data_IF_903496620822
#
_entry.id   IF_903496620822
#
_cell.length_a   1.000
_cell.length_b   1.000
_cell.length_c   1.000
_cell.angle_alpha   90.00
_cell.angle_beta   90.00
_cell.angle_gamma   90.00
#
_symmetry.space_group_name_H-M   'P 1'
#
loop_
_entity.id
_entity.type
_entity.pdbx_description
1 polymer ?
#
# COMPACT_ATOMS: atom_id res chain seq x y z
N UNK A 1 -33.27 -8.49 -29.40
CA UNK A 1 -33.00 -7.22 -30.76
C UNK A 1 -33.25 -5.59 -30.02
N UNK A 2 -34.60 -5.64 -29.45
CA UNK A 2 -35.27 -4.06 -29.24
C UNK A 2 -34.59 -4.20 -27.39
N UNK A 3 -34.66 -5.31 -26.91
CA UNK A 3 -33.90 -4.98 -25.59
C UNK A 3 -32.53 -4.38 -25.40
N UNK A 4 -31.71 -4.92 -25.94
CA UNK A 4 -30.35 -4.50 -26.25
C UNK A 4 -30.05 -3.29 -27.42
N UNK A 5 -30.72 -2.62 -28.24
CA UNK A 5 -30.53 -1.87 -28.61
C UNK A 5 -31.14 -0.75 -27.69
N UNK A 6 -31.94 -0.81 -26.91
CA UNK A 6 -32.04 0.44 -25.76
C UNK A 6 -32.07 0.68 -24.69
N UNK A 7 -30.34 -0.64 -24.71
CA UNK A 7 -29.51 -0.82 -23.41
C UNK A 7 -27.98 0.30 -24.29
N UNK A 8 -28.04 0.32 -25.28
CA UNK A 8 -26.63 0.92 -26.19
C UNK A 8 -26.72 2.20 -26.27
N UNK A 9 -27.94 2.42 -26.02
CA UNK A 9 -28.72 3.82 -26.78
C UNK A 9 -28.21 4.62 -25.40
N UNK A 10 -29.09 4.39 -24.35
CA UNK A 10 -28.70 4.35 -22.95
C UNK A 10 -26.91 4.71 -22.70
N UNK A 11 -26.43 4.03 -23.21
CA UNK A 11 -24.90 3.82 -22.67
C UNK A 11 -24.18 4.80 -23.36
N UNK A 12 -24.59 5.03 -24.77
CA UNK A 12 -24.04 6.24 -25.55
C UNK A 12 -24.23 7.74 -25.14
N UNK A 13 -25.79 7.71 -24.71
CA UNK A 13 -25.95 8.97 -24.32
C UNK A 13 -25.58 9.75 -23.40
N UNK A 14 -25.14 8.62 -21.85
CA UNK A 14 -24.36 8.93 -20.81
C UNK A 14 -22.94 9.05 -21.31
N UNK A 15 -22.58 8.67 -22.60
CA UNK A 15 -20.77 9.14 -23.05
C UNK A 15 -20.75 10.59 -23.49
N UNK A 16 -21.54 11.10 -24.10
CA UNK A 16 -21.95 12.09 -24.40
C UNK A 16 -21.63 13.37 -23.31
N UNK A 17 -22.75 13.14 -22.11
CA UNK A 17 -22.81 13.66 -21.28
C UNK A 17 -21.69 13.55 -20.11
N UNK A 18 -20.38 12.71 -20.43
CA UNK A 18 -18.88 12.89 -19.64
C UNK A 18 -18.14 13.63 -20.61
N UNK A 19 -18.25 13.61 -21.88
CA UNK A 19 -17.55 14.80 -22.32
C UNK A 19 -17.26 16.44 -22.56
N UNK A 20 -18.92 16.68 -21.62
CA UNK A 20 -18.82 18.30 -21.35
C UNK A 20 -18.54 18.68 -19.91
N UNK A 21 -18.10 18.39 -19.62
CA UNK A 21 -17.89 19.16 -17.59
C UNK A 21 -16.49 19.34 -17.60
N UNK A 22 -16.37 20.78 -18.56
CA UNK A 22 -15.42 21.47 -18.12
C UNK A 22 -15.79 22.50 -16.78
N UNK A 23 -15.13 22.72 -15.64
CA UNK A 23 -14.65 23.36 -14.53
C UNK A 23 -15.74 24.04 -13.64
N UNK A 24 -16.05 23.49 -12.58
CA UNK A 24 -16.60 23.65 -11.33
C UNK A 24 -19.01 23.59 -10.96
N UNK A 25 -18.83 22.17 -10.61
CA UNK A 25 -19.72 21.59 -9.90
C UNK A 25 -19.23 21.02 -8.45
N UNK A 26 -20.42 21.19 -7.86
CA UNK A 26 -20.52 21.64 -6.51
C UNK A 26 -20.32 19.92 -6.06
N UNK A 27 -19.11 19.56 -5.29
CA UNK A 27 -18.29 18.66 -4.86
C UNK A 27 -19.59 17.98 -3.81
N UNK A 28 -20.93 18.28 -3.75
CA UNK A 28 -22.19 17.66 -2.69
C UNK A 28 -22.89 16.54 -3.34
N UNK A 29 -23.20 16.68 -4.76
CA UNK A 29 -24.40 16.13 -5.26
C UNK A 29 -23.68 14.55 -5.94
N UNK A 30 -22.25 14.63 -5.95
CA UNK A 30 -21.40 13.61 -5.90
C UNK A 30 -21.46 12.05 -5.91
N UNK A 31 -21.18 12.52 -4.20
CA UNK A 31 -20.99 11.33 -3.07
C UNK A 31 -22.36 10.30 -3.08
N UNK A 32 -23.42 10.90 -3.80
CA UNK A 32 -24.90 10.11 -3.27
C UNK A 32 -24.79 9.49 -4.50
N UNK A 33 -24.65 7.49 -4.54
CA UNK A 33 -24.77 7.03 -5.71
C UNK A 33 -26.16 7.00 -6.23
N UNK A 34 -25.44 6.87 -7.86
CA UNK A 34 -26.95 6.96 -8.59
C UNK A 34 -28.11 5.65 -8.17
N UNK A 35 -27.57 4.45 -7.69
CA UNK A 35 -28.84 3.25 -7.49
C UNK A 35 -28.67 3.80 -6.42
N UNK A 36 -30.71 3.99 -5.98
CA UNK A 36 -31.25 4.26 -5.00
C UNK A 36 -30.80 2.66 -3.97
N UNK A 37 -30.43 1.62 -4.64
CA UNK A 37 -30.42 0.46 -3.35
C UNK A 37 -29.40 0.67 -2.76
N UNK A 38 -27.86 1.20 -3.36
CA UNK A 38 -26.75 1.34 -2.74
C UNK A 38 -27.03 2.71 -1.79
N UNK A 39 -27.58 3.79 -2.08
CA UNK A 39 -27.60 4.80 -1.00
C UNK A 39 -28.14 4.78 -0.19
N UNK A 40 -29.29 3.93 0.26
CA UNK A 40 -30.10 3.65 1.05
C UNK A 40 -29.45 2.84 2.03
N UNK A 41 -28.33 1.51 1.70
CA UNK A 41 -27.73 0.95 2.20
C UNK A 41 -26.55 1.46 3.37
N UNK A 42 -25.83 2.24 2.74
CA UNK A 42 -24.72 2.85 3.24
C UNK A 42 -25.02 4.48 3.35
N UNK A 43 -24.33 4.91 4.95
CA UNK A 43 -24.88 6.46 4.84
C UNK A 43 -23.77 6.97 4.49
N UNK A 44 -24.31 7.92 3.09
CA UNK A 44 -22.50 8.74 2.52
C UNK A 44 -22.10 9.95 3.66
N UNK A 45 -23.02 10.04 4.90
CA UNK A 45 -22.32 11.27 5.72
C UNK A 45 -21.50 10.67 6.69
N UNK A 46 -20.35 11.58 6.84
CA UNK A 46 -19.03 10.86 7.79
C UNK A 46 -19.74 11.98 9.22
N UNK A 47 -19.56 11.12 10.34
CA UNK A 47 -19.92 11.44 11.20
C UNK A 47 -18.39 11.98 12.04
N UNK A 48 -17.65 13.26 12.17
CA UNK A 48 -16.40 13.45 12.68
C UNK A 48 -15.89 13.25 13.89
N UNK A 49 -17.08 12.88 14.89
CA UNK A 49 -17.41 12.49 16.36
C UNK A 49 -17.44 11.38 16.46
N UNK A 50 -17.44 10.78 15.81
CA UNK A 50 -17.13 8.92 15.75
C UNK A 50 -15.40 8.60 16.59
N UNK A 51 -15.32 7.77 17.50
CA UNK A 51 -13.77 7.91 17.95
C UNK A 51 -13.34 6.98 16.70
N UNK A 52 -12.13 7.22 16.33
CA UNK A 52 -10.99 6.29 15.28
C UNK A 52 -9.82 5.68 15.81
N UNK A 53 -9.60 6.43 17.28
CA UNK A 53 -8.18 6.19 17.77
C UNK A 53 -8.25 5.44 19.26
N UNK A 54 -8.09 4.51 19.18
CA UNK A 54 -8.25 3.45 20.31
C UNK A 54 -8.02 2.70 20.90
N UNK A 55 -7.55 2.35 21.83
CA UNK A 55 -6.78 0.74 22.29
C UNK A 55 -7.28 -0.47 21.13
N UNK A 56 -8.71 -0.97 21.31
CA UNK A 56 -8.36 -1.79 20.57
C UNK A 56 -8.37 -1.68 19.00
N UNK A 57 -8.31 -0.61 18.48
CA UNK A 57 -7.89 -0.52 16.72
C UNK A 57 -6.57 -0.27 16.86
N UNK A 58 -5.95 0.22 17.65
CA UNK A 58 -4.31 -0.36 17.84
C UNK A 58 -3.93 -1.91 18.34
N UNK A 59 -4.46 -2.33 19.17
CA UNK A 59 -4.27 -3.89 19.78
C UNK A 59 -4.62 -5.02 18.36
N UNK A 60 -5.57 -5.01 18.33
CA UNK A 60 -6.08 -6.05 17.14
C UNK A 60 -5.09 -5.81 15.66
N UNK A 61 -5.45 -4.53 15.48
CA UNK A 61 -4.68 -3.63 14.41
C UNK A 61 -3.33 -4.35 14.02
N UNK A 62 -2.34 -4.15 15.04
CA UNK A 62 -0.91 -4.48 15.80
C UNK A 62 -0.63 -6.24 15.59
N UNK A 63 -1.88 -6.98 16.38
CA UNK A 63 -2.20 -8.39 16.25
C UNK A 63 -2.26 -9.00 15.01
N UNK A 64 -3.16 -8.50 14.20
CA UNK A 64 -2.89 -8.93 12.82
C UNK A 64 -2.43 -8.89 12.20
N UNK A 65 -1.52 -7.53 12.12
CA UNK A 65 -0.56 -6.91 11.04
C UNK A 65 1.05 -8.23 11.61
N UNK A 66 0.84 -7.93 12.55
CA UNK A 66 2.54 -9.11 12.94
C UNK A 66 1.85 -10.51 12.31
N UNK A 67 0.94 -11.46 12.69
CA UNK A 67 0.43 -12.06 12.20
C UNK A 67 0.41 -12.24 10.87
N UNK A 68 -0.27 -11.43 9.93
CA UNK A 68 -0.44 -11.89 8.28
C UNK A 68 1.55 -11.98 7.71
N UNK A 69 1.98 -10.51 8.63
CA UNK A 69 3.54 -10.41 8.02
C UNK A 69 4.24 -11.75 8.24
N UNK A 70 4.12 -12.29 9.58
CA UNK A 70 4.62 -13.47 9.38
C UNK A 70 4.47 -14.65 8.91
N UNK A 71 3.48 -14.39 8.35
CA UNK A 71 2.81 -15.93 7.51
C UNK A 71 3.12 -15.28 5.95
N UNK A 72 2.93 -14.52 5.45
CA UNK A 72 3.22 -14.03 4.02
C UNK A 72 4.77 -13.96 4.21
N UNK A 73 5.79 -13.59 5.16
CA UNK A 73 7.06 -12.98 4.66
C UNK A 73 7.44 -15.13 4.88
N UNK A 74 6.79 -15.62 5.86
CA UNK A 74 7.73 -17.50 6.58
C UNK A 74 7.59 -17.91 4.96
N UNK A 75 6.55 -17.84 4.12
CA UNK A 75 6.05 -18.37 3.07
C UNK A 75 6.37 -17.79 1.92
N UNK A 76 7.27 -16.61 1.73
CA UNK A 76 7.12 -16.42 0.67
C UNK A 76 8.40 -16.97 -0.24
N UNK A 77 9.15 -17.19 0.63
CA UNK A 77 10.61 -17.85 -0.55
C UNK A 77 10.41 -19.47 -0.68
N UNK A 78 9.02 -20.11 -0.38
CA UNK A 78 8.66 -21.02 -0.93
C UNK A 78 8.08 -21.36 -2.25
N UNK A 79 8.30 -22.44 -3.14
CA UNK A 79 7.74 -22.86 -4.69
C UNK A 79 6.38 -22.66 -4.68
N UNK A 80 5.76 -23.18 -3.41
CA UNK A 80 3.94 -22.66 -3.32
C UNK A 80 3.94 -21.80 -1.76
N UNK A 81 3.90 -20.47 -2.44
CA UNK A 81 3.57 -19.26 -1.31
C UNK A 81 1.78 -19.23 -1.09
N UNK A 82 1.82 -19.44 0.28
CA UNK A 82 0.24 -19.43 1.07
C UNK A 82 0.41 -18.13 1.74
N UNK A 83 -0.29 -17.12 0.85
CA UNK A 83 -0.79 -15.53 1.42
C UNK A 83 -1.83 -15.31 2.20
N UNK A 84 -2.11 -15.10 3.13
CA UNK A 84 -3.33 -14.58 3.65
C UNK A 84 -3.12 -12.72 3.13
N UNK A 85 -4.40 -12.99 2.68
CA UNK A 85 -5.15 -11.26 2.24
C UNK A 85 -5.66 -11.01 3.64
N UNK A 86 -5.74 -9.47 3.08
CA UNK A 86 -6.60 -8.42 4.14
C UNK A 86 -8.01 -8.58 4.52
N UNK A 87 -9.05 -9.33 3.68
CA UNK A 87 -10.11 -9.66 3.37
C UNK A 87 -10.48 -11.06 4.73
N UNK A 88 -9.58 -11.85 5.10
CA UNK A 88 -9.33 -12.70 6.27
C UNK A 88 -9.55 -11.87 7.58
N UNK A 89 -8.33 -10.92 7.30
CA UNK A 89 -8.71 -9.52 8.50
C UNK A 89 -9.50 -8.79 8.55
N UNK A 90 -10.43 -8.75 7.53
CA UNK A 90 -11.87 -7.76 7.77
C UNK A 90 -12.93 -9.04 8.31
N UNK A 91 -12.60 -9.87 7.89
CA UNK A 91 -13.91 -10.93 8.20
C UNK A 91 -13.40 -11.16 9.46
N UNK A 92 -12.26 -11.48 10.13
CA UNK A 92 -12.41 -11.70 11.70
C UNK A 92 -11.82 -10.69 12.35
N UNK A 93 -11.88 -9.71 12.21
CA UNK A 93 -11.71 -8.42 13.00
C UNK A 93 -13.19 -7.53 14.06
N UNK A 94 -14.26 -8.12 12.69
CA UNK A 94 -15.63 -7.48 12.92
C UNK A 94 -16.33 -7.97 14.44
N UNK A 95 -16.50 -9.34 14.02
CA UNK A 95 -16.51 -9.94 15.52
C UNK A 95 -16.01 -9.96 16.74
N UNK A 96 -14.33 -10.18 16.33
CA UNK A 96 -13.64 -9.48 17.52
C UNK A 96 -13.42 -8.09 17.92
N UNK A 97 -13.69 -7.12 17.50
CA UNK A 97 -13.96 -5.80 17.52
C UNK A 97 -14.82 -5.99 18.54
N UNK A 98 -16.24 -6.09 18.18
CA UNK A 98 -17.16 -6.34 18.66
C UNK A 98 -17.02 -7.05 20.13
N UNK A 99 -16.36 -8.15 20.43
CA UNK A 99 -16.04 -9.00 21.60
C UNK A 99 -15.67 -7.81 22.44
N UNK A 100 -14.22 -7.25 22.26
CA UNK A 100 -13.25 -6.59 22.94
C UNK A 100 -14.09 -4.87 22.87
N UNK A 101 -15.09 -4.88 22.77
CA UNK A 101 -15.79 -3.61 23.22
C UNK A 101 -17.13 -4.49 24.34
N UNK A 102 -16.92 -5.46 24.49
CA UNK A 102 -18.08 -6.02 25.23
C UNK A 102 -17.30 -6.00 26.75
N UNK A 103 -16.28 -6.84 26.22
CA UNK A 103 -15.07 -7.12 27.40
C UNK A 103 -14.31 -5.97 28.34
N UNK A 104 -14.32 -5.32 27.20
CA UNK A 104 -13.34 -4.08 27.70
C UNK A 104 -13.44 -3.44 28.92
N UNK A 105 -13.31 -2.62 29.83
CA UNK A 105 -13.58 -1.72 31.12
C UNK A 105 -13.96 -0.11 30.20
N UNK A 106 -15.30 0.10 30.95
CA UNK A 106 -15.28 1.61 30.81
C UNK A 106 -14.47 2.60 31.41
N UNK A 107 -13.57 2.09 32.12
CA UNK A 107 -12.86 2.52 33.36
C UNK A 107 -12.14 3.96 32.83
N UNK A 108 -11.93 5.06 32.83
CA UNK A 108 -11.07 6.44 32.70
C UNK A 108 -9.92 6.23 33.60
N UNK A 109 -9.08 5.68 33.00
CA UNK A 109 -7.37 5.98 33.89
C UNK A 109 -6.72 6.66 33.13
N UNK A 110 -6.68 7.19 34.95
CA UNK A 110 -5.81 8.62 34.44
C UNK A 110 -4.17 8.04 35.11
N UNK A 111 -3.49 8.26 33.42
CA UNK A 111 -1.77 8.12 33.31
C UNK A 111 -1.06 9.45 33.27
N UNK A 112 -0.09 9.47 34.23
CA UNK A 112 0.53 10.97 33.59
C UNK A 112 -0.14 11.81 33.60
N UNK A 113 -1.29 12.55 33.60
CA UNK A 113 -1.46 13.60 33.80
C UNK A 113 -2.83 13.74 32.14
N UNK A 114 -2.75 12.23 31.30
CA UNK A 114 -3.67 12.09 30.75
C UNK A 114 -5.33 11.22 31.26
N UNK A 115 -6.27 11.43 30.91
CA UNK A 115 -7.39 10.70 31.07
C UNK A 115 -7.35 10.03 29.76
N UNK A 116 -7.68 8.53 29.60
CA UNK A 116 -7.85 7.72 28.51
C UNK A 116 -8.92 7.09 29.35
N UNK A 117 -9.70 6.53 28.35
CA UNK A 117 -11.10 5.28 28.25
C UNK A 117 -10.06 4.20 27.43
N UNK A 118 -10.09 2.93 27.93
CA UNK A 118 -9.91 1.71 26.92
C UNK A 118 -11.45 1.44 26.36
N UNK A 119 -12.48 1.91 26.60
CA UNK A 119 -13.83 1.57 25.74
C UNK A 119 -14.43 2.67 25.82
N UNK A 120 -14.24 3.99 24.66
CA UNK A 120 -14.70 4.90 24.66
C UNK A 120 -16.67 4.75 24.14
N UNK A 121 -16.71 3.84 23.77
CA UNK A 121 -18.05 3.52 23.34
C UNK A 121 -18.12 2.28 22.18
N UNK A 122 -19.12 1.69 21.56
CA UNK A 122 -19.31 0.59 20.76
C UNK A 122 -18.22 0.92 19.24
N UNK A 123 -17.86 -0.58 18.70
CA UNK A 123 -16.71 -0.73 17.75
C UNK A 123 -17.55 0.02 17.00
N UNK A 124 -16.63 1.03 16.12
CA UNK A 124 -17.05 2.04 15.19
C UNK A 124 -16.70 1.37 13.33
N UNK A 125 -17.07 1.88 12.58
CA UNK A 125 -16.76 1.19 11.06
C UNK A 125 -15.31 1.92 11.10
N UNK A 126 -15.21 3.27 11.33
CA UNK A 126 -13.63 3.74 11.50
C UNK A 126 -12.59 3.25 12.01
N UNK A 127 -12.86 2.68 13.33
CA UNK A 127 -11.92 1.74 13.93
C UNK A 127 -11.82 0.44 13.29
N UNK A 128 -12.82 -0.57 12.28
CA UNK A 128 -12.49 -1.48 11.59
C UNK A 128 -11.89 -1.20 10.50
N UNK A 129 -12.10 -0.45 9.19
CA UNK A 129 -11.58 0.55 8.29
C UNK A 129 -9.94 0.44 8.29
N UNK A 130 -9.83 0.79 9.83
CA UNK A 130 -8.44 1.09 10.31
C UNK A 130 -7.51 -0.01 10.65
N UNK A 131 -8.10 -0.85 11.40
CA UNK A 131 -7.68 -2.21 10.93
C UNK A 131 -7.25 -3.16 9.46
N UNK A 132 -8.19 -2.81 8.81
CA UNK A 132 -8.20 -3.31 7.72
C UNK A 132 -6.97 -2.61 6.66
N UNK A 133 -6.88 -0.98 6.78
CA UNK A 133 -5.64 -0.47 6.14
C UNK A 133 -4.52 -1.36 6.71
N UNK A 134 -4.37 -0.76 8.21
CA UNK A 134 -2.87 -1.10 8.52
C UNK A 134 -2.30 -3.10 8.25
N UNK A 135 -3.81 -3.99 7.88
CA UNK A 135 -3.25 -5.03 7.07
C UNK A 135 -3.32 -5.25 5.40
N UNK A 136 -3.69 -4.65 5.44
CA UNK A 136 -3.76 -4.48 3.65
C UNK A 136 -2.11 -4.23 3.18
N UNK A 137 -1.76 -2.71 3.92
CA UNK A 137 -0.28 -2.95 3.26
C UNK A 137 0.68 -3.96 3.77
N UNK A 138 0.53 -4.87 4.49
CA UNK A 138 1.18 -5.79 4.74
C UNK A 138 1.03 -7.31 4.03
N UNK A 139 -0.16 -7.13 2.81
CA UNK A 139 -0.12 -8.36 1.64
C UNK A 139 0.87 -8.36 1.20
N UNK A 140 1.44 -7.61 0.69
CA UNK A 140 2.87 -7.77 0.04
C UNK A 140 3.82 -7.53 0.58
N UNK A 141 5.16 -8.63 0.53
CA UNK A 141 6.54 -8.50 1.21
C UNK A 141 7.11 -7.46 0.14
N UNK A 142 8.27 -7.31 1.09
CA UNK A 142 8.93 -5.42 0.81
C UNK A 142 9.83 -6.52 -0.08
N UNK A 143 10.13 -6.23 -1.89
CA UNK A 143 11.05 -6.09 -2.14
C UNK A 143 12.18 -5.93 -2.42
N UNK A 144 12.59 -5.83 -1.04
CA UNK A 144 14.39 -4.76 -1.00
C UNK A 144 14.93 -6.44 -0.20
N UNK A 145 13.93 -7.07 0.62
CA UNK A 145 13.72 -8.30 1.20
C UNK A 145 14.95 -9.08 0.39
N UNK A 146 14.23 -9.30 -1.01
CA UNK A 146 15.05 -10.54 -2.10
C UNK A 146 17.02 -9.65 -2.17
N UNK A 147 16.47 -8.20 -2.15
CA UNK A 147 17.91 -7.91 -2.63
C UNK A 147 19.56 -8.44 -1.54
N UNK A 148 18.98 -8.04 -0.59
CA UNK A 148 19.70 -8.92 0.62
C UNK A 148 19.58 -10.47 0.78
N UNK A 149 18.56 -11.28 0.51
CA UNK A 149 18.59 -12.72 0.06
C UNK A 149 19.89 -13.00 -0.70
N UNK A 150 19.46 -12.39 -1.88
CA UNK A 150 20.54 -12.16 -3.12
C UNK A 150 21.90 -12.31 -2.98
N UNK A 151 21.93 -11.54 -2.90
CA UNK A 151 23.42 -11.07 -1.89
C UNK A 151 24.09 -12.28 -1.03
N UNK A 152 23.38 -12.59 0.02
CA UNK A 152 23.31 -13.58 0.90
C UNK A 152 23.85 -14.84 0.16
N UNK A 153 22.91 -14.98 -0.85
CA UNK A 153 23.07 -16.69 -1.31
C UNK A 153 24.10 -16.62 -2.63
N UNK A 154 23.74 -15.92 -3.55
CA UNK A 154 25.13 -15.76 -4.87
C UNK A 154 26.24 -14.88 -4.22
N UNK A 155 26.61 -13.69 -3.56
CA UNK A 155 27.29 -13.20 -3.71
C UNK A 155 28.21 -13.13 -1.85
N UNK A 156 27.90 -14.46 -1.49
CA UNK A 156 28.37 -14.70 -0.18
C UNK A 156 28.91 -13.43 0.59
N UNK A 157 28.23 -12.47 0.32
CA UNK A 157 28.63 -10.78 1.20
C UNK A 157 27.68 -10.65 2.35
N UNK A 158 27.91 -10.65 3.55
CA UNK A 158 27.04 -10.43 4.65
C UNK A 158 27.50 -9.28 4.85
N UNK A 159 25.95 -8.32 4.50
CA UNK A 159 25.86 -6.78 4.81
C UNK A 159 25.82 -6.82 6.28
N UNK A 160 25.66 -5.87 7.15
CA UNK A 160 25.53 -5.66 8.31
C UNK A 160 24.14 -5.53 8.63
N UNK A 161 23.36 -5.84 9.10
CA UNK A 161 22.03 -5.98 9.96
C UNK A 161 21.40 -4.64 9.40
N UNK A 162 22.09 -3.79 10.16
CA UNK A 162 21.26 -2.23 10.18
C UNK A 162 21.49 -2.42 8.75
N UNK A 163 22.25 -1.99 7.53
CA UNK A 163 22.47 -1.58 6.39
C UNK A 163 21.24 -2.40 5.50
N UNK A 164 20.77 -3.43 6.15
CA UNK A 164 19.47 -4.27 5.45
C UNK A 164 18.52 -3.43 6.11
N UNK A 165 18.46 -3.17 7.32
CA UNK A 165 17.41 -2.84 7.95
C UNK A 165 16.96 -1.58 7.04
N UNK A 166 18.23 -0.16 7.03
CA UNK A 166 17.57 0.64 6.88
C UNK A 166 17.64 0.49 5.08
N UNK A 167 17.95 -0.12 4.05
CA UNK A 167 17.85 -0.17 3.01
C UNK A 167 15.79 -1.00 2.55
N UNK A 168 15.40 -1.63 3.55
CA UNK A 168 14.04 -2.17 3.63
C UNK A 168 13.44 -1.34 3.94
N UNK A 169 13.95 -0.54 4.87
CA UNK A 169 13.03 0.51 5.64
C UNK A 169 12.96 2.14 4.99
N UNK A 170 13.90 2.47 4.07
CA UNK A 170 13.83 3.33 2.85
C UNK A 170 13.11 3.11 2.26
N UNK A 171 12.40 2.01 1.44
CA UNK A 171 11.98 1.43 0.40
C UNK A 171 10.19 1.87 0.85
N UNK A 172 10.21 1.32 2.06
CA UNK A 172 8.55 1.61 2.90
C UNK A 172 8.02 2.99 3.04
N UNK A 173 9.62 3.95 3.09
CA UNK A 173 9.43 5.24 4.09
C UNK A 173 8.94 6.51 2.45
N UNK A 174 9.80 5.92 0.99
CA UNK A 174 9.61 6.45 0.09
C UNK A 174 8.01 6.81 -0.13
N UNK A 175 7.39 6.21 -0.02
CA UNK A 175 6.25 5.68 -0.45
C UNK A 175 5.29 7.32 -0.08
N UNK A 176 5.10 6.94 1.33
CA UNK A 176 4.45 7.80 2.02
C UNK A 176 5.26 9.45 2.33
N UNK A 177 6.85 9.34 2.10
CA UNK A 177 7.40 10.85 1.77
C UNK A 177 6.58 11.62 0.72
N UNK A 178 6.42 10.54 -1.02
CA UNK A 178 6.24 11.28 -1.70
C UNK A 178 4.89 11.72 -1.61
N UNK A 179 4.21 10.98 -1.04
CA UNK A 179 2.72 11.64 -0.56
C UNK A 179 2.73 12.63 -0.23
N UNK A 180 3.27 12.83 0.97
CA UNK A 180 3.20 13.86 2.50
C UNK A 180 3.74 15.35 1.17
N UNK A 181 4.72 15.22 0.28
CA UNK A 181 5.55 16.15 -0.17
C UNK A 181 4.48 16.75 -0.79
N UNK A 182 3.87 16.23 -2.05
CA UNK A 182 2.92 16.33 -2.79
C UNK A 182 1.53 16.92 -2.18
N UNK A 183 1.17 16.39 -1.42
CA UNK A 183 -0.14 16.69 -0.12
C UNK A 183 0.13 18.34 0.49
N UNK A 184 1.94 18.88 0.85
CA UNK A 184 2.33 19.90 1.34
C UNK A 184 2.19 20.94 -0.21
N UNK A 185 2.61 20.27 -1.13
CA UNK A 185 3.47 21.37 -2.52
C UNK A 185 2.27 21.74 -3.43
N UNK A 186 0.78 20.85 -3.38
CA UNK A 186 0.32 21.04 -3.64
C UNK A 186 -1.33 21.27 -3.83
N UNK A 187 -1.54 21.80 -2.20
CA UNK A 187 -2.78 21.92 -1.21
C UNK A 187 -3.85 21.02 -1.60
N UNK A 188 -4.25 21.23 -0.63
CA UNK A 188 -5.41 19.91 0.33
C UNK A 188 -6.26 19.76 -1.27
N UNK A 189 -6.93 20.62 -1.63
CA UNK A 189 -8.38 20.51 -2.76
C UNK A 189 -7.62 19.85 -3.85
N UNK A 190 -5.98 19.96 -4.37
CA UNK A 190 -5.67 19.26 -5.55
C UNK A 190 -5.48 17.66 -5.44
N UNK A 191 -4.85 17.69 -3.74
CA UNK A 191 -4.36 16.29 -3.46
C UNK A 191 -6.18 15.82 -3.39
N UNK A 192 -7.16 16.28 -2.93
CA UNK A 192 -8.42 15.64 -2.98
C UNK A 192 -8.78 14.93 -3.84
N UNK A 193 -8.79 15.86 -4.93
CA UNK A 193 -9.27 15.54 -6.79
C UNK A 193 -8.65 14.85 -7.66
N UNK A 194 -7.33 14.12 -7.11
CA UNK A 194 -6.55 13.79 -8.32
C UNK A 194 -5.52 12.99 -7.72
N UNK A 195 -5.15 12.52 -6.68
CA UNK A 195 -4.53 11.65 -5.81
C UNK A 195 -4.71 10.22 -6.27
N UNK A 196 -6.23 9.57 -6.58
CA UNK A 196 -6.54 8.47 -7.18
C UNK A 196 -5.72 8.52 -8.34
N UNK A 197 -6.21 9.08 -9.61
CA UNK A 197 -5.51 9.59 -10.61
C UNK A 197 -4.11 9.56 -10.66
N UNK A 198 -3.32 10.12 -9.60
CA UNK A 198 -1.83 10.26 -9.77
C UNK A 198 -1.48 8.75 -9.47
N UNK A 199 -1.81 8.24 -8.26
CA UNK A 199 -1.65 6.84 -8.11
C UNK A 199 -1.51 5.64 -9.14
N UNK A 200 -3.17 6.16 -9.80
CA UNK A 200 -2.85 4.98 -10.87
C UNK A 200 -2.00 5.02 -12.32
N UNK A 201 -1.39 6.72 -12.40
CA UNK A 201 -0.31 7.06 -12.77
C UNK A 201 0.59 6.77 -13.06
N UNK A 202 1.41 6.33 -11.82
CA UNK A 202 2.61 5.88 -11.37
C UNK A 202 2.43 4.43 -11.06
N UNK A 203 1.73 3.59 -10.80
CA UNK A 203 1.48 2.24 -10.86
C UNK A 203 1.44 2.04 -13.34
N UNK A 204 0.64 2.99 -13.77
CA UNK A 204 1.07 2.49 -15.23
C UNK A 204 2.36 2.99 -15.83
N UNK A 205 3.14 4.12 -14.92
CA UNK A 205 4.05 4.68 -15.29
C UNK A 205 5.21 3.53 -15.21
N UNK A 206 5.36 2.98 -14.06
CA UNK A 206 6.46 1.56 -13.31
C UNK A 206 6.25 0.61 -14.44
N UNK A 207 4.79 0.19 -15.26
CA UNK A 207 4.85 -0.57 -16.62
C UNK A 207 5.41 -0.22 -17.48
N UNK A 208 5.01 0.84 -17.85
CA UNK A 208 5.74 1.38 -19.65
C UNK A 208 7.07 1.71 -19.08
N UNK A 209 8.06 1.86 -18.36
CA UNK A 209 8.82 1.69 -17.86
C UNK A 209 9.83 1.16 -18.31
N UNK A 210 9.07 -0.41 -17.67
CA UNK A 210 9.29 -1.96 -17.56
C UNK A 210 9.36 -2.94 -18.87
N UNK A 211 8.48 -2.24 -20.06
CA UNK A 211 8.61 -2.50 -21.14
C UNK A 211 9.82 -2.00 -22.29
N UNK A 212 9.93 -0.40 -22.01
CA UNK A 212 11.02 0.59 -22.15
C UNK A 212 12.30 -0.17 -22.18
N UNK A 213 12.83 -0.32 -20.85
CA UNK A 213 13.82 -1.10 -20.59
C UNK A 213 13.85 -2.75 -20.74
N UNK A 214 12.59 -3.42 -21.05
CA UNK A 214 12.40 -5.26 -21.89
C UNK A 214 13.53 -4.31 -22.93
N UNK A 215 12.48 -3.83 -24.19
CA UNK A 215 13.37 -3.58 -25.50
C UNK A 215 14.43 -3.05 -25.45
N UNK A 216 14.57 -2.25 -24.81
CA UNK A 216 16.42 -1.95 -24.80
C UNK A 216 17.48 -2.69 -24.26
N UNK A 217 17.04 -3.66 -23.29
CA UNK A 217 18.19 -4.72 -23.29
C UNK A 217 18.30 -5.47 -24.48
N UNK A 218 16.80 -5.99 -24.80
CA UNK A 218 16.92 -7.29 -25.74
C UNK A 218 17.45 -6.70 -27.51
N UNK A 219 17.00 -5.81 -27.72
CA UNK A 219 17.30 -4.93 -29.17
C UNK A 219 19.14 -4.35 -29.10
N UNK A 220 20.01 -4.56 -27.79
CA UNK A 220 21.31 -4.06 -28.01
C UNK A 220 21.84 -5.69 -27.83
N UNK A 221 22.78 -5.29 -28.84
CA UNK A 221 23.66 -6.67 -29.49
C UNK A 221 24.91 -6.14 -28.62
N UNK A 222 25.64 -4.95 -28.05
CA UNK A 222 26.82 -4.43 -27.71
C UNK A 222 26.98 -4.70 -26.26
N UNK A 223 28.30 -4.68 -25.82
CA UNK A 223 28.59 -4.36 -24.31
C UNK A 223 27.90 -3.48 -24.15
N UNK A 224 27.91 -3.20 -22.67
CA UNK A 224 26.63 -2.84 -21.80
C UNK A 224 28.23 -1.47 -21.74
N UNK A 225 27.70 0.26 -21.96
CA UNK A 225 28.15 1.03 -21.83
C UNK A 225 29.13 1.49 -20.27
N UNK A 226 29.93 1.83 -20.16
CA UNK A 226 31.01 2.44 -19.33
C UNK A 226 30.37 3.56 -19.00
N UNK A 227 30.22 3.69 -17.25
CA UNK A 227 29.80 4.70 -16.54
C UNK A 227 29.67 4.41 -15.10
N UNK A 228 29.51 5.67 -14.59
CA UNK A 228 29.87 5.68 -13.25
C UNK A 228 29.23 4.40 -12.44
N UNK A 229 27.94 3.97 -12.63
CA UNK A 229 27.03 2.94 -12.24
C UNK A 229 27.66 1.42 -12.97
N UNK A 230 28.77 1.57 -14.04
CA UNK A 230 29.06 0.00 -14.85
C UNK A 230 30.80 0.32 -14.98
N UNK A 231 31.26 0.65 -13.70
CA UNK A 231 32.59 0.69 -14.65
C UNK A 231 33.60 -0.71 -14.86
N UNK A 232 34.15 -0.43 -16.02
CA UNK A 232 34.73 -1.60 -16.09
C UNK A 232 35.55 -2.41 -15.28
N UNK A 233 36.30 -2.07 -14.50
CA UNK A 233 37.18 -2.30 -13.84
C UNK A 233 36.77 -3.16 -12.70
N UNK A 234 35.66 -2.16 -11.48
CA UNK A 234 35.28 -2.43 -10.79
C UNK A 234 33.86 -2.66 -10.84
N UNK A 235 32.99 -3.47 -11.54
CA UNK A 235 31.41 -3.50 -11.66
C UNK A 235 30.67 -3.06 -10.33
N UNK A 236 31.06 -3.76 -8.93
CA UNK A 236 30.25 -3.51 -7.77
C UNK A 236 30.88 -2.14 -6.82
N UNK A 237 31.91 -1.62 -7.38
CA UNK A 237 32.75 -0.61 -6.51
C UNK A 237 33.45 -1.40 -5.33
N UNK A 238 33.70 -2.37 -5.04
CA UNK A 238 33.58 -3.25 -3.88
C UNK A 238 35.06 -3.80 -4.46
N UNK A 239 35.74 -3.22 -3.82
CA UNK A 239 37.68 -3.89 -3.69
C UNK A 239 38.05 -5.94 -4.05
N UNK A 240 36.59 -6.11 -3.27
CA UNK A 240 37.04 -7.76 -3.43
C UNK A 240 35.43 -8.19 -3.99
N UNK A 241 34.84 -7.55 -4.77
CA UNK A 241 34.01 -8.13 -5.89
C UNK A 241 34.37 -8.88 -7.00
N UNK A 242 35.42 -8.67 -7.20
CA UNK A 242 36.55 -9.71 -8.55
C UNK A 242 36.91 -10.58 -8.34
N UNK A 243 37.17 -10.78 -6.94
CA UNK A 243 38.16 -12.03 -6.27
C UNK A 243 36.90 -12.87 -6.39
N UNK A 244 35.95 -13.08 -6.30
CA UNK A 244 35.20 -14.21 -6.48
C UNK A 244 34.63 -15.21 -8.06
N UNK A 245 34.68 -13.53 -8.52
CA UNK A 245 34.32 -14.48 -10.11
C UNK A 245 35.91 -15.17 -10.80
N UNK A 246 36.73 -14.73 -10.72
CA UNK A 246 38.47 -14.96 -11.22
C UNK A 246 38.55 -16.19 -10.26
N UNK A 247 38.22 -16.43 -8.90
CA UNK A 247 38.52 -17.09 -8.21
C UNK A 247 40.05 -17.03 -7.56
N UNK A 248 40.30 -16.01 -7.00
CA UNK A 248 41.79 -15.48 -6.51
C UNK A 248 40.92 -15.51 -4.89
N UNK A 249 42.16 -16.32 -4.55
CA UNK A 249 41.70 -16.13 -3.11
C UNK A 249 42.28 -15.29 -2.64
N UNK A 250 42.18 -14.74 -1.51
CA UNK A 250 42.78 -13.27 -1.17
C UNK A 250 43.98 -13.24 -0.37
#
# INVERSE_FOLDING_TARGET
MEKEEYTTERFDEKIEDVEDIGADYDLQEEDDSPIEEVRVTISNTDDPLMPCNTFRMWSLGLLFTAAVSFVNQFFYLRQTQISIGYSVVALVSLPLGHLMARVLPTRQMNLFGWSFSLNPGPFSVKEHILIGTMTAVNTSTAYAVDIVILQKLFYNSEKPFIAGLLLVFTTQVTGFALAGALRKRYRYNWWSRYNYLTSAALDTGVAICGLVIFFAIQSWEGEMPNWWGNPKENIDHCPLGGANYYGYTA
#
